data_IF_091072466362
#
_entry.id   IF_091072466362
#
_cell.length_a   1.000
_cell.length_b   1.000
_cell.length_c   1.000
_cell.angle_alpha   90.00
_cell.angle_beta   90.00
_cell.angle_gamma   90.00
#
_symmetry.space_group_name_H-M   'P 1'
#
loop_
_entity.id
_entity.type
_entity.pdbx_description
1 polymer ?
#
# COMPACT_ATOMS: atom_id res chain seq x y z
N UNK A 1 -3.92 -22.18 0.50
CA UNK A 1 -3.12 -22.79 -0.73
C UNK A 1 -1.99 -22.02 -1.41
N UNK A 2 -1.40 -23.14 -1.49
CA UNK A 2 0.23 -22.69 -1.76
C UNK A 2 0.49 -22.06 -2.94
N UNK A 3 0.98 -20.45 -2.43
CA UNK A 3 1.65 -19.87 -3.66
C UNK A 3 3.06 -20.40 -4.12
N UNK A 4 3.51 -21.27 -3.84
CA UNK A 4 4.97 -21.42 -4.46
C UNK A 4 5.47 -22.53 -4.93
N UNK A 5 4.00 -23.41 -4.67
CA UNK A 5 3.53 -24.65 -5.98
C UNK A 5 4.52 -24.62 -7.38
N UNK A 6 5.30 -25.01 -7.80
CA UNK A 6 5.76 -25.49 -9.43
C UNK A 6 7.22 -24.17 -9.45
N UNK A 7 7.37 -23.64 -8.61
CA UNK A 7 8.75 -22.69 -8.04
C UNK A 7 9.47 -23.50 -8.48
N UNK A 8 11.00 -22.94 -9.08
CA UNK A 8 12.32 -23.30 -9.75
C UNK A 8 12.84 -23.24 -7.78
N UNK A 9 12.40 -22.32 -7.11
CA UNK A 9 13.19 -21.71 -6.19
C UNK A 9 12.55 -21.94 -4.89
N UNK A 10 13.27 -22.11 -3.85
CA UNK A 10 12.75 -22.13 -2.82
C UNK A 10 11.66 -21.26 -1.97
N UNK A 11 10.69 -21.63 -1.66
CA UNK A 11 9.99 -20.19 -0.87
C UNK A 11 10.98 -18.80 -0.30
N UNK A 12 11.88 -19.65 0.56
CA UNK A 12 12.58 -18.81 1.23
C UNK A 12 13.19 -17.59 0.42
N UNK A 13 13.93 -17.78 -0.29
CA UNK A 13 14.79 -17.37 -1.52
C UNK A 13 13.79 -16.14 -2.05
N UNK A 14 12.72 -16.52 -2.78
CA UNK A 14 11.43 -15.48 -3.14
C UNK A 14 11.17 -14.72 -2.29
N UNK A 15 10.66 -15.27 -0.94
CA UNK A 15 10.44 -13.96 -0.08
C UNK A 15 11.21 -12.73 0.25
N UNK A 16 12.24 -13.77 0.27
CA UNK A 16 13.55 -12.66 0.49
C UNK A 16 13.64 -11.74 -0.55
N UNK A 17 13.83 -12.18 -1.22
CA UNK A 17 14.80 -11.13 -3.01
C UNK A 17 12.71 -10.19 -2.80
N UNK A 18 12.03 -10.44 -3.04
CA UNK A 18 10.35 -9.78 -2.52
C UNK A 18 10.34 -8.98 -1.83
N UNK A 19 10.95 -9.10 -0.75
CA UNK A 19 10.69 -8.27 0.70
C UNK A 19 12.09 -7.39 0.49
N UNK A 20 12.88 -8.03 -0.14
CA UNK A 20 14.26 -6.87 -0.13
C UNK A 20 13.78 -5.54 -1.11
N UNK A 21 13.44 -6.11 -2.17
CA UNK A 21 13.06 -5.26 -3.14
C UNK A 21 11.81 -3.60 -2.41
N UNK A 22 10.82 -4.47 -2.02
CA UNK A 22 9.52 -3.81 -1.56
C UNK A 22 10.16 -3.22 -0.51
N UNK A 23 11.09 -3.39 0.47
CA UNK A 23 11.16 -2.50 1.75
C UNK A 23 11.98 -1.17 1.39
N UNK A 24 13.13 -1.73 0.49
CA UNK A 24 14.21 -0.84 0.24
C UNK A 24 13.88 -0.54 -1.29
N UNK A 25 14.79 1.07 -1.07
CA UNK A 25 14.71 1.41 -2.60
C UNK A 25 15.59 0.54 -3.17
N UNK A 26 15.85 -0.32 -3.30
CA UNK A 26 16.77 -1.11 -4.90
C UNK A 26 16.24 -1.17 -6.23
N UNK A 27 17.06 -1.38 -6.22
CA UNK A 27 16.57 -2.01 -8.24
C UNK A 27 16.68 -3.49 -8.38
N UNK A 28 16.10 -4.21 -9.41
CA UNK A 28 16.20 -5.40 -9.07
C UNK A 28 17.47 -6.14 -9.48
N UNK A 29 18.25 -5.37 -10.05
CA UNK A 29 19.60 -5.84 -10.47
C UNK A 29 20.41 -5.88 -8.97
N UNK A 30 20.62 -4.95 -8.15
CA UNK A 30 20.73 -4.72 -6.86
C UNK A 30 20.38 -5.83 -5.96
N UNK A 31 18.90 -6.03 -5.92
CA UNK A 31 18.47 -7.28 -5.25
C UNK A 31 19.28 -8.57 -5.93
N UNK A 32 19.52 -8.58 -6.95
CA UNK A 32 20.23 -10.57 -7.71
C UNK A 32 21.87 -10.04 -7.23
N UNK A 33 22.30 -8.96 -7.22
CA UNK A 33 23.53 -8.65 -6.59
C UNK A 33 23.77 -9.42 -5.04
N UNK A 34 22.74 -9.01 -4.13
CA UNK A 34 22.96 -9.53 -2.72
C UNK A 34 22.18 -10.59 -2.82
N UNK A 35 21.85 -11.36 -3.39
CA UNK A 35 21.38 -12.75 -3.31
C UNK A 35 22.40 -13.44 -4.29
N UNK A 36 23.66 -12.58 -5.45
CA UNK A 36 24.84 -13.60 -5.80
C UNK A 36 26.25 -14.04 -4.58
N UNK A 37 25.64 -12.49 -3.73
CA UNK A 37 27.05 -12.71 -2.84
C UNK A 37 26.76 -13.27 -1.67
N UNK A 38 25.56 -14.08 -2.07
CA UNK A 38 24.56 -15.58 -0.80
C UNK A 38 24.96 -16.69 -1.67
N UNK A 39 25.56 -16.83 -2.60
CA UNK A 39 26.07 -18.10 -3.54
C UNK A 39 24.21 -18.63 -4.36
N UNK A 40 23.56 -17.75 -4.11
CA UNK A 40 21.85 -17.58 -4.71
C UNK A 40 21.95 -17.08 -6.41
N UNK A 41 21.97 -17.55 -7.11
CA UNK A 41 22.12 -17.19 -8.45
C UNK A 41 20.80 -17.56 -9.20
N UNK A 42 19.86 -15.98 -9.20
CA UNK A 42 18.96 -15.45 -9.82
C UNK A 42 18.51 -14.23 -10.86
N UNK A 43 18.22 -14.67 -12.14
CA UNK A 43 18.14 -13.17 -12.62
C UNK A 43 17.34 -12.07 -12.51
N UNK A 44 17.30 -11.16 -12.68
CA UNK A 44 16.82 -9.62 -12.36
C UNK A 44 15.29 -9.88 -12.73
N UNK A 45 15.41 -10.19 -14.17
CA UNK A 45 13.99 -10.67 -14.59
C UNK A 45 13.16 -11.55 -14.13
N UNK A 46 13.43 -12.64 -13.17
CA UNK A 46 12.73 -13.72 -12.38
C UNK A 46 12.03 -12.84 -11.16
N UNK A 47 13.22 -11.91 -10.55
CA UNK A 47 12.98 -10.98 -8.84
C UNK A 47 11.70 -10.22 -9.53
N UNK A 48 11.97 -9.12 -11.05
CA UNK A 48 11.01 -8.62 -11.32
C UNK A 48 9.36 -9.41 -11.23
N UNK A 49 9.93 -10.79 -11.98
CA UNK A 49 8.08 -11.42 -11.90
C UNK A 49 7.59 -11.74 -10.64
N UNK A 50 8.43 -12.36 -9.64
CA UNK A 50 8.39 -11.94 -8.46
C UNK A 50 7.13 -11.16 -7.76
N UNK A 51 8.11 -10.00 -7.98
CA UNK A 51 7.39 -8.62 -6.98
C UNK A 51 6.14 -8.45 -7.73
N UNK A 52 6.13 -8.92 -9.05
CA UNK A 52 4.24 -8.28 -9.60
C UNK A 52 3.60 -9.21 -9.49
N UNK A 53 3.85 -10.56 -9.49
CA UNK A 53 3.01 -11.51 -8.60
C UNK A 53 2.40 -11.49 -7.14
N UNK A 54 3.57 -11.63 -6.59
CA UNK A 54 3.39 -11.00 -5.14
C UNK A 54 3.42 -10.08 -4.19
N UNK A 55 3.49 -8.81 -4.89
CA UNK A 55 2.73 -7.33 -4.11
C UNK A 55 1.03 -7.81 -4.32
N UNK A 56 0.62 -7.81 -4.69
CA UNK A 56 -0.86 -7.56 -5.01
C UNK A 56 -1.56 -8.82 -4.32
N UNK A 57 -0.88 -10.07 -4.03
CA UNK A 57 -1.11 -11.26 -3.06
C UNK A 57 -0.94 -11.00 -1.82
N UNK A 58 0.14 -10.33 -1.39
CA UNK A 58 0.52 -9.95 -0.17
C UNK A 58 -0.55 -8.80 0.15
N UNK A 59 -0.90 -7.99 -0.64
CA UNK A 59 -2.04 -6.98 0.04
C UNK A 59 -3.16 -7.71 -0.19
N UNK A 60 -3.74 -8.66 -0.26
CA UNK A 60 -5.19 -8.98 -0.79
C UNK A 60 -4.64 -9.98 0.81
N UNK A 61 -3.95 -10.48 0.98
CA UNK A 61 -4.04 -11.32 2.31
C UNK A 61 -3.90 -11.03 3.40
N UNK A 62 -2.89 -9.42 3.43
CA UNK A 62 -2.75 -8.51 4.57
C UNK A 62 -4.52 -8.09 5.10
N UNK A 63 -5.54 -7.34 3.86
CA UNK A 63 -6.84 -6.92 3.69
C UNK A 63 -7.63 -7.92 4.00
N UNK A 64 -7.62 -9.42 4.14
CA UNK A 64 -8.32 -10.15 4.57
C UNK A 64 -8.06 -10.23 6.40
N UNK A 65 -6.89 -10.16 7.21
CA UNK A 65 -6.45 -10.21 8.35
C UNK A 65 -6.80 -8.36 8.85
N UNK A 66 -6.47 -7.71 8.25
CA UNK A 66 -6.30 -6.20 8.52
C UNK A 66 -8.07 -5.52 8.32
N UNK A 67 -9.03 -6.35 9.10
CA UNK A 67 -10.33 -5.51 8.85
C UNK A 67 -11.25 -4.85 10.04
N UNK A 68 -9.78 -4.47 11.40
CA UNK A 68 -10.07 -3.62 12.13
C UNK A 68 -9.82 -2.46 11.59
N UNK A 69 -10.30 -0.95 11.95
CA UNK A 69 -10.03 0.41 11.91
C UNK A 69 -10.20 0.87 13.28
N UNK A 70 -9.68 2.33 13.24
CA UNK A 70 -10.48 3.11 14.68
C UNK A 70 -10.97 4.13 14.01
N UNK A 71 -12.24 4.48 14.79
CA UNK A 71 -12.97 5.36 14.09
C UNK A 71 -12.47 6.85 13.61
N UNK A 72 -11.37 6.99 13.22
CA UNK A 72 -10.94 8.57 12.41
C UNK A 72 -10.18 8.01 11.72
N UNK A 73 -10.68 8.62 10.19
CA UNK A 73 -9.37 8.45 9.27
C UNK A 73 -8.75 9.62 8.68
N UNK A 74 -8.00 9.75 8.44
CA UNK A 74 -7.29 10.59 7.32
C UNK A 74 -7.26 9.95 5.92
N UNK A 75 -7.61 11.08 5.25
CA UNK A 75 -7.42 10.89 3.41
C UNK A 75 -7.06 11.73 2.83
N UNK A 76 -5.75 11.60 2.12
CA UNK A 76 -5.03 12.51 1.37
C UNK A 76 -4.89 11.64 -0.10
N UNK A 77 -4.46 12.73 -1.11
CA UNK A 77 -3.90 11.93 -2.42
C UNK A 77 -2.25 13.05 -3.05
N UNK A 78 -2.28 12.09 -3.63
CA UNK A 78 -0.36 12.47 -4.04
C UNK A 78 -0.12 12.11 -5.24
N UNK A 79 0.52 12.88 -6.29
CA UNK A 79 0.54 12.60 -7.26
C UNK A 79 2.20 11.20 -7.47
N UNK A 80 2.16 10.62 -8.50
CA UNK A 80 2.88 9.71 -8.83
C UNK A 80 3.69 9.96 -10.46
N UNK A 81 4.66 10.11 -10.65
CA UNK A 81 5.31 10.60 -12.26
C UNK A 81 5.25 9.13 -12.65
N UNK A 82 4.75 8.06 -13.75
CA UNK A 82 4.76 7.13 -14.72
C UNK A 82 4.90 7.24 -16.13
N UNK A 83 6.38 7.15 -16.72
CA UNK A 83 6.94 7.00 -17.99
C UNK A 83 6.56 8.69 -18.55
N UNK A 84 6.71 9.33 -17.26
CA UNK A 84 6.72 11.20 -17.85
C UNK A 84 5.08 11.51 -17.27
N UNK A 85 4.08 11.17 -17.44
CA UNK A 85 2.97 11.34 -16.81
C UNK A 85 2.25 10.75 -15.33
N UNK A 86 1.48 11.83 -14.97
CA UNK A 86 1.04 12.01 -13.84
C UNK A 86 -0.20 11.04 -13.44
N UNK A 87 -0.16 10.47 -12.04
CA UNK A 87 -1.00 9.38 -11.98
C UNK A 87 -0.98 9.79 -10.36
N UNK A 88 -2.07 9.59 -9.66
CA UNK A 88 -2.84 10.08 -8.77
C UNK A 88 -3.40 8.86 -7.59
N UNK A 89 -2.42 8.80 -6.61
CA UNK A 89 -2.30 8.03 -5.26
C UNK A 89 -3.03 8.34 -4.14
N UNK A 90 -4.36 7.53 -4.20
CA UNK A 90 -5.17 7.89 -2.84
C UNK A 90 -4.51 6.96 -1.62
N UNK A 91 -4.78 7.53 -0.94
CA UNK A 91 -4.55 6.95 0.40
C UNK A 91 -5.31 7.11 1.79
N UNK A 92 -5.41 6.05 2.66
CA UNK A 92 -6.14 6.76 3.98
C UNK A 92 -5.77 5.45 4.73
N UNK A 93 -5.50 6.03 6.14
CA UNK A 93 -4.78 5.87 7.30
C UNK A 93 -6.11 5.95 8.71
N UNK A 94 -5.88 5.15 9.44
CA UNK A 94 -6.38 5.74 10.52
C UNK A 94 -5.99 6.67 11.71
N UNK A 95 -6.58 6.79 12.81
CA UNK A 95 -6.00 7.77 13.63
C UNK A 95 -4.35 6.90 14.22
N UNK A 96 -4.59 5.79 14.53
CA UNK A 96 -3.14 5.10 14.96
C UNK A 96 -1.70 5.33 13.39
N UNK A 97 -2.60 5.68 12.26
CA UNK A 97 -1.34 5.69 11.03
C UNK A 97 -1.01 5.02 10.43
N UNK A 98 -2.49 3.58 10.84
CA UNK A 98 -2.46 2.35 9.82
C UNK A 98 -3.03 2.57 8.70
N UNK A 99 -2.51 2.13 7.24
CA UNK A 99 -2.95 2.06 6.03
C UNK A 99 -4.11 1.13 6.01
N UNK A 100 -4.89 2.16 5.90
CA UNK A 100 -6.67 1.24 5.21
C UNK A 100 -6.46 0.86 3.96
N UNK A 101 -6.07 1.43 2.91
CA UNK A 101 -6.68 1.65 1.61
C UNK A 101 -5.24 2.44 0.85
N UNK A 102 -4.94 1.89 -0.22
CA UNK A 102 -4.44 2.50 -1.31
C UNK A 102 -4.74 2.36 -2.55
N UNK A 103 -5.00 3.13 -3.96
CA UNK A 103 -5.09 3.26 -4.57
C UNK A 103 -4.80 3.78 -5.60
N UNK A 104 -3.80 3.25 -6.76
CA UNK A 104 -3.50 4.49 -8.00
C UNK A 104 -4.30 4.62 -8.96
N UNK A 105 -4.86 5.82 -9.60
CA UNK A 105 -5.44 6.32 -10.61
C UNK A 105 -4.81 7.26 -11.81
N UNK A 106 -5.55 7.01 -12.83
CA UNK A 106 -4.71 7.69 -14.20
C UNK A 106 -5.60 9.47 -13.96
N UNK A 107 -6.60 9.77 -12.99
CA UNK A 107 -7.04 10.89 -12.97
C UNK A 107 -7.27 11.36 -11.80
N UNK A 108 -7.42 12.81 -11.12
CA UNK A 108 -7.81 13.41 -10.00
C UNK A 108 -8.98 14.39 -10.46
N UNK A 109 -10.01 13.30 -9.81
CA UNK A 109 -11.27 13.18 -10.34
C UNK A 109 -12.63 13.07 -8.91
N UNK A 110 -13.29 13.68 -9.04
CA UNK A 110 -14.53 13.67 -8.07
C UNK A 110 -15.15 11.80 -7.96
N UNK A 111 -14.79 11.42 -8.95
CA UNK A 111 -15.31 10.19 -9.41
C UNK A 111 -14.28 8.90 -8.81
N UNK A 112 -12.84 9.40 -8.98
CA UNK A 112 -11.66 8.21 -8.15
C UNK A 112 -12.32 8.60 -6.70
N UNK A 113 -12.12 9.96 -6.14
CA UNK A 113 -12.01 10.17 -4.75
C UNK A 113 -13.58 9.21 -4.12
N UNK A 114 -14.91 9.31 -4.89
CA UNK A 114 -16.29 8.67 -4.64
C UNK A 114 -15.62 7.28 -4.83
N UNK A 115 -15.27 6.92 -6.01
CA UNK A 115 -15.63 5.14 -5.87
C UNK A 115 -14.31 4.63 -4.67
N UNK A 116 -12.91 5.85 -4.31
CA UNK A 116 -12.16 5.20 -3.03
C UNK A 116 -12.81 5.37 -1.83
N UNK A 117 -13.69 6.25 -1.30
CA UNK A 117 -14.43 6.20 -0.35
C UNK A 117 -15.48 4.97 0.09
N UNK A 118 -16.05 4.82 -1.13
CA UNK A 118 -16.59 3.69 -1.42
C UNK A 118 -16.36 2.45 -0.88
N UNK A 119 -14.77 2.47 -1.67
CA UNK A 119 -14.13 1.21 -0.70
C UNK A 119 -13.69 0.99 0.60
N UNK A 120 -13.58 2.02 0.72
CA UNK A 120 -13.12 2.24 2.66
C UNK A 120 -14.63 1.94 3.52
N UNK A 121 -15.75 2.51 3.37
CA UNK A 121 -17.04 2.30 3.66
C UNK A 121 -17.43 0.29 3.51
N UNK A 122 -17.07 -0.03 2.79
CA UNK A 122 -17.34 -1.24 2.11
C UNK A 122 -16.17 -2.24 3.14
N UNK A 123 -14.93 -1.96 3.15
CA UNK A 123 -14.06 -2.73 4.10
C UNK A 123 -14.38 -2.65 5.45
N UNK A 124 -14.60 -1.29 5.88
CA UNK A 124 -14.31 -0.90 7.54
C UNK A 124 -15.72 -0.32 8.19
N UNK A 125 -16.62 -0.13 7.46
CA UNK A 125 -17.97 0.43 8.22
C UNK A 125 -17.69 1.58 8.24
N UNK A 126 -18.54 2.89 8.40
CA UNK A 126 -18.65 4.13 8.97
C UNK A 126 -17.75 4.56 9.63
N UNK A 127 -17.05 5.13 9.63
CA UNK A 127 -16.33 6.08 10.77
C UNK A 127 -16.72 7.06 11.46
N UNK A 128 -16.46 7.51 12.63
CA UNK A 128 -16.73 8.30 13.04
C UNK A 128 -16.25 10.22 12.54
N UNK A 129 -15.21 9.88 12.26
CA UNK A 129 -14.40 11.33 11.45
C UNK A 129 -13.53 10.71 10.44
N UNK A 130 -13.84 11.91 8.91
CA UNK A 130 -13.26 12.13 7.78
C UNK A 130 -11.96 12.76 7.91
N UNK A 131 -11.25 13.38 8.14
CA UNK A 131 -10.39 14.15 7.59
C UNK A 131 -9.84 14.15 6.62
N UNK A 132 -9.94 15.48 5.63
CA UNK A 132 -9.23 15.47 4.22
C UNK A 132 -8.74 16.93 4.10
N UNK A 133 -8.15 17.11 3.07
CA UNK A 133 -7.60 18.27 3.01
C UNK A 133 -8.68 19.16 2.04
N UNK A 134 -8.23 20.46 1.63
CA UNK A 134 -9.65 21.15 0.66
C UNK A 134 -9.84 20.81 -0.74
N UNK A 135 -9.53 19.79 -1.09
CA UNK A 135 -9.61 19.70 -2.54
C UNK A 135 -11.08 19.52 -3.13
N UNK A 136 -11.14 20.06 -4.14
CA UNK A 136 -12.63 20.41 -4.20
C UNK A 136 -13.38 19.26 -4.83
N UNK A 137 -12.24 17.89 -5.61
CA UNK A 137 -12.62 16.37 -5.61
C UNK A 137 -13.07 15.86 -4.54
N UNK A 138 -12.26 15.90 -3.48
CA UNK A 138 -12.85 15.46 -2.43
C UNK A 138 -13.80 15.70 -2.01
N UNK A 139 -13.65 17.38 -1.37
CA UNK A 139 -15.23 17.37 -1.25
C UNK A 139 -16.11 17.36 -1.56
N UNK A 140 -16.11 17.36 -2.91
CA UNK A 140 -17.87 17.05 -3.86
C UNK A 140 -18.02 15.43 -3.52
N UNK A 141 -16.79 14.68 -3.83
CA UNK A 141 -17.52 13.09 -3.48
C UNK A 141 -17.70 12.76 -2.28
N UNK A 142 -17.39 13.26 -1.01
CA UNK A 142 -17.73 13.33 0.08
C UNK A 142 -19.10 13.54 0.24
N UNK A 143 -19.88 15.09 -0.19
CA UNK A 143 -21.02 15.35 -0.23
C UNK A 143 -22.08 14.25 -0.91
N UNK A 144 -21.25 14.37 -1.98
CA UNK A 144 -22.50 13.39 -3.03
C UNK A 144 -22.53 12.20 -2.13
N UNK A 145 -21.62 11.07 -1.54
CA UNK A 145 -22.06 9.92 0.00
C UNK A 145 -22.48 10.57 0.64
N UNK A 146 -22.64 11.58 0.88
CA UNK A 146 -23.45 11.69 2.26
C UNK A 146 -25.18 11.97 1.92
N UNK A 147 -25.29 12.93 0.42
CA UNK A 147 -26.96 12.88 -0.34
C UNK A 147 -27.33 11.53 -0.60
N UNK A 148 -26.06 10.34 -0.85
CA UNK A 148 -26.82 9.05 -1.26
C UNK A 148 -26.53 8.40 0.04
N UNK A 149 -27.09 9.14 1.26
CA UNK A 149 -26.97 8.16 2.61
C UNK A 149 -25.85 7.18 3.07
N UNK A 150 -24.87 7.84 2.54
CA UNK A 150 -23.37 7.25 3.23
C UNK A 150 -23.10 8.18 3.87
N UNK A 151 -22.01 7.66 4.65
CA UNK A 151 -21.16 8.42 5.81
C UNK A 151 -21.99 9.22 6.69
N UNK A 152 -23.36 9.14 7.10
CA UNK A 152 -24.46 9.50 7.78
C UNK A 152 -23.93 10.63 8.49
N UNK A 153 -23.52 9.49 9.35
CA UNK A 153 -22.58 9.82 10.71
C UNK A 153 -21.54 10.04 10.78
N UNK A 154 -20.99 10.36 9.67
CA UNK A 154 -19.58 10.85 9.70
C UNK A 154 -19.04 12.33 9.61
N UNK A 155 -18.58 12.55 10.70
CA UNK A 155 -18.18 14.51 10.72
C UNK A 155 -17.13 14.72 9.37
N UNK A 156 -17.13 15.35 8.49
CA UNK A 156 -16.21 15.55 7.38
C UNK A 156 -15.52 16.56 7.98
N UNK A 157 -14.06 16.77 8.35
CA UNK A 157 -13.44 17.69 9.02
C UNK A 157 -12.23 18.11 7.17
N UNK A 158 -12.37 19.06 7.28
CA UNK A 158 -11.30 19.77 5.82
C UNK A 158 -10.28 20.58 6.72
N UNK A 159 -8.86 19.90 6.92
CA UNK A 159 -8.06 20.56 7.73
C UNK A 159 -6.73 19.97 6.81
N UNK A 160 -6.03 21.04 6.37
CA UNK A 160 -5.00 20.83 5.39
C UNK A 160 -3.94 20.68 6.50
N UNK A 161 -3.50 20.86 7.42
CA UNK A 161 -2.55 20.68 8.04
C UNK A 161 -2.29 19.41 9.31
N UNK A 162 -3.41 18.38 9.10
CA UNK A 162 -3.30 17.01 9.95
C UNK A 162 -2.94 16.47 8.95
N UNK A 163 -2.42 16.63 7.76
CA UNK A 163 -2.11 14.93 7.02
C UNK A 163 -0.84 14.68 6.77
N UNK A 164 0.25 15.61 7.80
CA UNK A 164 2.02 15.18 7.83
C UNK A 164 2.10 13.74 7.85
N UNK A 165 1.29 13.10 8.69
CA UNK A 165 1.67 11.44 8.99
C UNK A 165 1.72 10.62 7.40
N UNK A 166 0.31 11.49 6.70
CA UNK A 166 0.10 10.39 5.55
C UNK A 166 1.31 11.13 4.43
N UNK A 167 1.65 12.20 4.63
CA UNK A 167 2.78 12.64 3.81
C UNK A 167 4.09 12.26 3.87
N UNK A 168 4.70 12.03 4.86
CA UNK A 168 5.40 10.84 5.53
C UNK A 168 5.14 9.59 4.49
N UNK A 169 4.10 8.78 4.42
CA UNK A 169 4.11 7.81 3.91
C UNK A 169 4.40 7.67 2.53
N UNK A 170 4.20 8.99 1.96
CA UNK A 170 3.95 9.41 0.39
C UNK A 170 5.20 9.05 -0.09
N UNK A 171 6.58 9.65 0.92
CA UNK A 171 8.36 9.48 0.41
C UNK A 171 8.28 8.60 -0.25
N UNK A 172 8.28 7.44 0.26
CA UNK A 172 8.63 6.06 0.01
C UNK A 172 8.42 5.93 -1.55
N UNK A 173 7.38 5.85 -1.78
CA UNK A 173 6.52 5.47 -2.99
C UNK A 173 7.10 6.64 -4.44
N UNK A 174 7.17 7.95 -3.83
CA UNK A 174 7.74 8.98 -4.51
C UNK A 174 9.10 8.65 -4.99
N UNK A 175 10.18 8.31 -4.14
CA UNK A 175 11.88 7.52 -4.40
C UNK A 175 11.60 6.91 -4.98
N UNK A 176 10.93 6.09 -5.22
CA UNK A 176 10.58 5.05 -6.43
C UNK A 176 10.10 5.33 -7.46
N UNK A 177 9.69 6.74 -7.74
CA UNK A 177 8.86 6.74 -8.93
C UNK A 177 9.80 6.52 -10.28
N UNK A 178 10.84 7.03 -10.77
CA UNK A 178 11.47 6.55 -11.68
C UNK A 178 11.83 5.28 -11.77
N UNK A 179 11.64 4.23 -11.45
CA UNK A 179 11.45 2.66 -12.13
C UNK A 179 10.14 2.48 -12.23
N UNK A 180 8.90 2.94 -12.31
CA UNK A 180 7.83 2.59 -12.47
C UNK A 180 7.49 2.61 -14.53
N UNK A 181 7.53 1.21 -15.12
CA UNK A 181 7.76 1.24 -15.95
C UNK A 181 5.81 0.81 -16.81
N UNK A 182 4.71 1.10 -16.02
CA UNK A 182 3.67 1.21 -16.01
C UNK A 182 2.56 1.10 -15.39
N UNK A 183 1.31 1.52 -15.67
CA UNK A 183 0.40 1.57 -14.08
C UNK A 183 0.42 0.62 -13.54
N UNK A 184 -0.11 -0.48 -14.18
CA UNK A 184 0.33 -2.06 -13.50
C UNK A 184 1.31 -2.30 -12.81
N UNK A 185 2.24 -1.90 -13.06
CA UNK A 185 3.78 -3.12 -12.86
C UNK A 185 3.32 -2.02 -11.97
N UNK A 186 3.23 -0.48 -11.92
CA UNK A 186 3.60 0.36 -10.40
C UNK A 186 2.52 0.37 -9.36
N UNK A 187 0.90 -0.46 -9.67
CA UNK A 187 0.29 -0.42 -8.94
C UNK A 187 0.36 -1.83 -7.89
N UNK A 188 1.01 -2.93 -8.59
CA UNK A 188 1.50 -4.14 -7.94
C UNK A 188 2.44 -3.72 -7.05
N UNK A 189 3.71 -3.01 -7.26
CA UNK A 189 4.91 -2.43 -6.81
C UNK A 189 3.90 -2.08 -5.27
N UNK A 190 3.56 -1.07 -5.67
CA UNK A 190 3.20 0.09 -4.14
C UNK A 190 2.30 -1.23 -3.60
N UNK A 191 1.53 -1.87 -4.23
CA UNK A 191 0.37 -2.63 -3.03
C UNK A 191 1.54 -3.16 -2.23
N UNK A 192 2.50 -4.17 -2.51
CA UNK A 192 3.46 -4.62 -1.59
C UNK A 192 4.32 -3.99 -1.29
N UNK A 193 4.38 -2.59 -1.08
CA UNK A 193 5.14 -1.56 -0.40
C UNK A 193 4.57 -1.35 1.00
N UNK A 194 3.11 -1.04 0.49
CA UNK A 194 1.64 -0.66 1.75
C UNK A 194 1.85 -2.13 2.57
N UNK A 195 1.81 -3.20 1.96
CA UNK A 195 1.60 -4.51 2.80
C UNK A 195 2.37 -4.50 3.59
N UNK A 196 3.92 -4.51 3.31
CA UNK A 196 5.51 -4.18 4.52
C UNK A 196 5.58 -3.29 4.82
N UNK A 197 4.61 -1.65 4.63
CA UNK A 197 4.96 -0.80 5.59
C UNK A 197 4.06 -0.89 5.91
N UNK A 198 2.55 -1.31 6.46
CA UNK A 198 1.83 -1.23 7.62
C UNK A 198 1.93 -2.86 8.65
N UNK A 199 3.07 -4.19 7.78
CA UNK A 199 3.59 -4.86 8.96
C UNK A 199 4.55 -4.08 9.65
N UNK A 200 5.07 -3.22 8.99
CA UNK A 200 6.86 -2.26 9.97
C UNK A 200 5.73 -1.77 11.17
N UNK A 201 4.67 -0.90 10.68
CA UNK A 201 4.32 0.31 11.53
C UNK A 201 3.26 -0.80 13.02
N UNK A 202 2.64 -1.57 12.64
CA UNK A 202 2.13 -2.38 13.54
C UNK A 202 2.87 -3.14 14.61
N UNK A 203 4.12 -3.56 13.92
CA UNK A 203 5.30 -4.17 15.00
C UNK A 203 6.16 -2.65 16.05
N UNK A 204 5.95 -1.75 15.33
CA UNK A 204 6.53 -0.80 15.87
C UNK A 204 5.96 0.14 16.87
N UNK A 205 4.51 -0.19 16.75
CA UNK A 205 3.77 0.02 17.82
C UNK A 205 3.09 -0.66 19.24
N UNK A 206 3.34 -1.97 18.43
CA UNK A 206 3.50 -2.77 19.72
C UNK A 206 4.31 -3.37 20.03
N UNK A 207 5.21 -2.68 19.98
CA UNK A 207 7.04 -2.90 20.96
C UNK A 207 7.79 -3.94 20.73
N UNK A 208 7.54 -4.66 19.54
CA UNK A 208 8.17 -5.83 18.97
C UNK A 208 9.05 -5.41 18.21
N UNK A 209 9.97 -4.43 18.60
CA UNK A 209 11.17 -4.39 18.03
C UNK A 209 11.96 -5.41 17.57
N UNK A 210 12.47 -6.51 18.61
CA UNK A 210 13.26 -7.32 18.38
C UNK A 210 12.08 -8.77 18.98
N UNK A 211 12.88 -9.64 17.48
CA UNK A 211 12.47 -10.95 16.71
C UNK A 211 11.19 -10.54 16.08
N UNK A 212 10.95 -9.42 15.55
CA UNK A 212 10.50 -9.31 14.08
C UNK A 212 10.77 -8.95 13.10
N UNK A 213 10.99 -9.75 11.99
CA UNK A 213 11.39 -10.15 10.77
C UNK A 213 9.81 -10.18 9.84
N UNK A 214 10.35 -9.08 9.05
CA UNK A 214 9.10 -9.12 7.51
C UNK A 214 9.66 -10.32 6.75
N UNK A 215 10.31 -10.88 6.76
CA UNK A 215 10.23 -12.33 6.27
C UNK A 215 8.97 -13.43 7.04
N UNK A 216 9.54 -13.78 8.46
CA UNK A 216 8.49 -14.51 8.83
C UNK A 216 7.14 -13.86 9.07
N UNK A 217 6.82 -12.42 8.69
CA UNK A 217 5.50 -12.14 8.68
C UNK A 217 4.92 -12.42 7.49
N UNK A 218 5.43 -12.15 6.61
CA UNK A 218 5.49 -12.72 5.11
C UNK A 218 5.21 -13.98 4.74
N UNK A 219 5.82 -14.85 5.13
CA UNK A 219 5.82 -16.45 5.21
C UNK A 219 4.49 -16.56 6.09
N UNK A 220 4.43 -16.03 6.77
CA UNK A 220 3.58 -16.60 7.78
C UNK A 220 1.65 -16.19 6.90
N UNK A 221 1.96 -14.96 6.16
CA UNK A 221 0.91 -14.10 4.82
C UNK A 221 0.58 -15.59 4.17
N UNK A 222 1.54 -15.93 3.37
CA UNK A 222 1.81 -16.54 2.38
C UNK A 222 1.39 -17.66 2.86
N UNK A 223 1.43 -18.35 3.90
CA UNK A 223 1.48 -19.91 4.67
C UNK A 223 -0.22 -20.02 4.80
N UNK A 224 -0.96 -18.71 5.16
CA UNK A 224 -2.16 -19.00 5.44
C UNK A 224 -3.05 -19.10 4.41
#
# INVERSE_FOLDING_TARGET
MNHFKGKQFQKDVIILAVSYYLRFNLSYRDVQELLSDRGIEVCYSTIQRWVKEYGPVLCQLWKKKNKSASSHWKMDETYIKIKGKYHYLYRAIDAQGMTLDIWLRRKRDTQSAHAFFKRLLKQFGEPRVVVTDKAPSIIAAFTKLQKQGKYKKTEHRRIKYLNNLIEQDHRKIKMRSKSYKSLRSAAATIKGMETLHALYKKHRRDGNLFGFSALNEVTNLLAA
#
